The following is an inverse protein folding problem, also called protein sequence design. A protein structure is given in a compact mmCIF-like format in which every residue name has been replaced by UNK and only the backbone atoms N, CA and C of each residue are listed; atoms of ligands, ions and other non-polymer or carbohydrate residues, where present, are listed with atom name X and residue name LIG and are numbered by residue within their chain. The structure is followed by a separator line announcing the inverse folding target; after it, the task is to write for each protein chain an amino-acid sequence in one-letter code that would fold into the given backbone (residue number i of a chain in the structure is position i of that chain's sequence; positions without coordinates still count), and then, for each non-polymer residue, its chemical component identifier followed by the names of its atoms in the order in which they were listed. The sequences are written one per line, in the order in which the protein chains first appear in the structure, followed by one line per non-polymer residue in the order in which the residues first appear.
data_IF_937328801181
#
_entry.id   IF_937328801181
#
_cell.length_a   1.000
_cell.length_b   1.000
_cell.length_c   1.000
_cell.angle_alpha   90.00
_cell.angle_beta   90.00
_cell.angle_gamma   90.00
#
_symmetry.space_group_name_H-M   'P 1'
#
loop_
_entity.id
_entity.type
_entity.pdbx_description
1 polymer ?
#
# COMPACT_ATOMS: atom_id res chain seq x y z
N UNK A 1 23.31 33.22 5.96
CA UNK A 1 22.86 32.93 7.41
C UNK A 1 22.40 32.46 7.72
N UNK A 2 20.80 32.50 7.75
CA UNK A 2 19.57 32.07 7.96
C UNK A 2 18.99 30.56 7.36
N UNK A 3 19.84 29.97 6.44
CA UNK A 3 19.47 28.70 6.12
C UNK A 3 20.04 27.70 6.68
N UNK A 4 21.01 27.67 7.63
CA UNK A 4 22.16 27.33 8.20
C UNK A 4 21.33 26.51 9.46
N UNK A 5 20.27 27.32 10.05
CA UNK A 5 19.53 26.34 11.64
C UNK A 5 18.72 25.35 11.28
N UNK A 6 18.20 24.94 9.82
CA UNK A 6 17.54 24.10 9.69
C UNK A 6 18.06 22.56 9.30
N UNK A 7 19.41 22.64 8.96
CA UNK A 7 20.10 21.50 8.84
C UNK A 7 20.76 20.64 10.30
N UNK A 8 20.04 21.42 11.18
CA UNK A 8 21.05 20.76 12.34
C UNK A 8 19.36 19.55 13.49
N UNK A 9 17.98 20.21 13.09
CA UNK A 9 16.94 19.57 13.54
C UNK A 9 16.67 18.24 13.02
N UNK A 10 16.83 17.51 13.40
CA UNK A 10 16.57 16.36 12.75
C UNK A 10 15.03 15.96 12.76
N UNK A 11 14.11 15.94 13.32
CA UNK A 11 12.69 16.16 13.12
C UNK A 11 12.18 16.90 12.40
N UNK A 12 12.62 18.16 12.21
CA UNK A 12 12.49 19.32 11.05
C UNK A 12 13.16 18.94 9.74
N UNK A 13 14.01 18.13 9.45
CA UNK A 13 14.37 17.33 8.35
C UNK A 13 13.49 16.11 8.03
N UNK A 14 12.94 15.47 8.93
CA UNK A 14 12.38 14.10 8.80
C UNK A 14 10.84 14.57 8.01
N UNK A 15 10.10 15.43 9.19
CA UNK A 15 9.05 16.46 7.97
C UNK A 15 9.30 16.85 6.80
N UNK A 16 10.44 16.99 6.23
CA UNK A 16 10.42 17.40 5.01
C UNK A 16 10.87 15.89 4.42
N UNK A 17 11.37 15.19 4.69
CA UNK A 17 12.02 13.82 4.25
C UNK A 17 10.49 13.35 4.13
N UNK A 18 9.32 13.12 4.63
CA UNK A 18 7.60 12.55 4.97
C UNK A 18 7.01 13.41 3.92
N UNK A 19 7.49 14.44 4.00
CA UNK A 19 6.24 15.55 3.50
C UNK A 19 5.27 15.12 2.25
N UNK A 20 6.00 14.76 1.11
CA UNK A 20 4.78 14.18 -0.09
C UNK A 20 4.24 13.14 0.43
N UNK A 21 4.56 12.19 1.36
CA UNK A 21 3.69 11.14 1.60
C UNK A 21 2.24 11.64 2.66
N UNK A 22 2.98 13.09 3.46
CA UNK A 22 1.87 13.37 4.36
C UNK A 22 0.70 14.69 3.54
N UNK A 23 1.81 15.12 2.44
CA UNK A 23 0.65 16.21 1.69
C UNK A 23 -0.38 15.32 1.01
N UNK A 24 -0.50 14.04 0.21
CA UNK A 24 -1.39 13.06 -0.03
C UNK A 24 -2.67 12.93 1.22
N UNK A 25 -1.80 12.70 2.37
CA UNK A 25 -2.67 12.09 3.31
C UNK A 25 -3.81 12.92 4.12
N UNK A 26 -3.57 14.47 3.71
CA UNK A 26 -4.02 15.45 3.99
C UNK A 26 -4.93 16.00 2.94
N UNK A 27 -4.89 15.60 1.69
CA UNK A 27 -5.17 15.97 0.75
C UNK A 27 -6.54 15.05 1.14
N UNK A 28 -6.10 13.70 0.88
CA UNK A 28 -6.99 12.73 1.19
C UNK A 28 -8.20 13.23 2.44
N UNK A 29 -7.36 13.80 3.53
CA UNK A 29 -8.24 14.02 4.75
C UNK A 29 -9.56 15.12 4.38
N UNK A 30 -9.15 15.48 3.87
CA UNK A 30 -9.81 17.12 3.20
C UNK A 30 -10.37 16.91 1.78
N UNK A 31 -10.73 15.16 1.65
CA UNK A 31 -11.42 14.92 0.15
C UNK A 31 -11.39 15.72 -1.00
N UNK A 32 -10.10 16.39 -1.15
CA UNK A 32 -9.36 17.23 -2.35
C UNK A 32 -9.21 16.25 -3.50
N UNK A 33 -10.33 16.48 -4.33
CA UNK A 33 -10.25 15.48 -5.80
C UNK A 33 -9.59 16.37 -7.19
N UNK A 34 -9.07 17.45 -7.26
CA UNK A 34 -8.46 17.65 -8.13
C UNK A 34 -6.74 17.10 -8.32
N UNK A 35 -6.99 16.34 -9.24
CA UNK A 35 -5.36 15.74 -9.57
C UNK A 35 -4.26 16.49 -9.42
N UNK A 36 -4.09 17.66 -10.18
CA UNK A 36 -3.30 18.94 -10.51
C UNK A 36 -2.45 19.32 -8.64
N UNK A 37 -3.30 19.64 -8.17
CA UNK A 37 -2.86 19.62 -6.88
C UNK A 37 -2.14 18.68 -6.23
N UNK A 38 -2.55 17.28 -6.20
CA UNK A 38 -1.29 16.12 -5.71
C UNK A 38 -0.37 16.36 -6.55
N UNK A 39 -0.75 16.41 -7.77
CA UNK A 39 0.71 16.35 -8.65
C UNK A 39 1.59 17.86 -8.61
N UNK A 40 1.06 18.60 -8.52
CA UNK A 40 1.79 19.96 -8.59
C UNK A 40 2.58 19.82 -7.18
N UNK A 41 1.94 19.92 -5.94
CA UNK A 41 2.97 19.34 -4.57
C UNK A 41 3.63 18.41 -4.68
N UNK A 42 3.29 16.75 -5.14
CA UNK A 42 4.00 15.93 -4.66
C UNK A 42 5.43 16.01 -5.69
N UNK A 43 5.78 17.00 -6.68
CA UNK A 43 6.48 17.20 -7.46
C UNK A 43 7.24 18.14 -7.00
N UNK A 44 6.85 18.73 -6.31
CA UNK A 44 7.64 20.16 -5.50
C UNK A 44 8.35 19.29 -4.31
N UNK A 45 7.79 18.28 -3.36
CA UNK A 45 7.96 18.51 -2.04
C UNK A 45 9.20 16.63 -2.23
N UNK A 46 9.01 15.83 -3.00
CA UNK A 46 9.52 14.64 -3.68
C UNK A 46 11.23 15.23 -3.09
N UNK A 47 11.66 16.18 -4.78
CA UNK A 47 12.80 16.42 -4.36
C UNK A 47 13.29 16.84 -2.80
N UNK A 48 12.23 17.97 -1.96
CA UNK A 48 13.06 17.92 -0.93
C UNK A 48 13.49 16.88 0.08
N UNK A 49 12.44 16.07 -0.27
CA UNK A 49 12.74 14.56 0.71
C UNK A 49 14.04 13.98 0.46
N UNK A 50 15.01 14.15 -1.12
CA UNK A 50 16.04 13.38 -1.62
C UNK A 50 17.34 14.88 -0.81
N UNK A 51 16.57 16.03 -1.05
CA UNK A 51 17.38 17.00 -0.58
C UNK A 51 17.58 16.70 1.19
N UNK A 52 16.68 16.61 2.17
CA UNK A 52 16.82 16.45 3.25
C UNK A 52 17.52 15.38 3.87
N UNK A 53 17.41 14.08 3.10
CA UNK A 53 18.96 12.92 3.05
C UNK A 53 20.08 13.70 2.71
N UNK A 54 20.10 14.52 1.84
CA UNK A 54 21.38 14.70 1.14
C UNK A 54 22.23 15.82 2.26
N UNK A 55 21.45 16.99 3.00
CA UNK A 55 21.94 17.47 3.68
C UNK A 55 21.78 17.45 5.20
N UNK A 56 20.99 16.11 5.73
CA UNK A 56 21.35 15.73 7.22
C UNK A 56 22.91 15.28 7.53
N UNK A 57 23.38 16.08 8.60
CA UNK A 57 24.56 15.84 9.43
C UNK A 57 25.13 14.50 9.89
N UNK A 58 26.22 13.70 9.57
CA UNK A 58 26.02 12.23 10.23
C UNK A 58 25.69 12.03 11.44
N UNK A 59 25.83 12.69 12.48
CA UNK A 59 25.41 12.72 13.74
C UNK A 59 24.02 12.79 14.40
N UNK A 60 23.04 13.07 13.13
CA UNK A 60 21.42 13.10 13.38
C UNK A 60 20.95 12.01 12.02
N UNK A 61 22.05 11.59 11.23
CA UNK A 61 21.51 10.59 10.57
C UNK A 61 19.98 9.41 11.52
N UNK A 62 20.78 8.81 12.54
CA UNK A 62 19.99 8.11 13.35
C UNK A 62 18.74 8.76 13.97
N UNK A 63 18.79 9.95 14.84
CA UNK A 63 17.59 10.74 14.80
C UNK A 63 16.53 10.90 13.84
N UNK A 64 17.37 10.97 12.34
CA UNK A 64 16.43 11.47 11.25
C UNK A 64 15.72 9.80 11.12
N UNK A 65 16.04 9.09 10.93
CA UNK A 65 15.57 7.78 10.69
C UNK A 65 14.76 7.38 11.64
N UNK A 66 15.35 7.52 13.04
CA UNK A 66 14.23 7.24 13.87
C UNK A 66 12.58 8.10 13.92
N UNK A 67 12.58 9.41 13.42
CA UNK A 67 11.41 10.34 13.32
C UNK A 67 11.42 9.89 11.93
N UNK A 68 11.73 9.53 11.01
CA UNK A 68 11.56 8.60 9.31
C UNK A 68 10.20 7.53 9.72
N UNK A 69 10.81 6.50 10.78
CA UNK A 69 10.50 5.49 10.86
C UNK A 69 8.87 5.76 11.67
N UNK A 70 8.83 6.56 12.58
CA UNK A 70 7.52 7.22 13.57
C UNK A 70 6.68 7.33 12.45
N UNK A 71 6.80 8.19 11.96
CA UNK A 71 5.70 9.51 11.09
C UNK A 71 5.64 8.61 9.68
N UNK A 72 6.12 7.41 9.08
CA UNK A 72 5.57 6.82 7.91
C UNK A 72 5.05 5.59 8.39
N UNK A 73 5.55 5.09 9.95
CA UNK A 73 4.96 3.52 10.32
C UNK A 73 4.66 3.58 11.62
N UNK A 74 4.09 4.72 12.52
CA UNK A 74 3.87 4.28 13.58
C UNK A 74 1.93 3.44 13.78
N UNK A 75 1.57 3.88 12.18
CA UNK A 75 0.53 3.04 12.69
C UNK A 75 0.53 1.56 12.25
N UNK A 76 1.59 0.86 12.72
CA UNK A 76 1.75 -0.46 12.10
C UNK A 76 1.48 -1.40 13.77
N UNK A 77 1.69 -0.25 14.34
CA UNK A 77 1.12 -0.94 16.33
C UNK A 77 0.08 -0.69 16.37
N UNK A 78 -1.10 0.15 15.52
CA UNK A 78 -2.44 0.24 15.60
C UNK A 78 -3.03 -1.20 15.85
N UNK A 79 -3.01 -1.71 15.34
CA UNK A 79 -3.55 -3.15 15.34
C UNK A 79 -3.17 -3.97 16.25
N UNK A 80 -2.53 -3.99 17.50
CA UNK A 80 -2.52 -4.48 18.46
C UNK A 80 -3.70 -4.21 19.89
N UNK A 81 -4.11 -2.75 19.49
CA UNK A 81 -5.97 -2.10 19.92
C UNK A 81 -6.68 -3.43 19.72
N UNK A 82 -6.46 -4.28 18.94
CA UNK A 82 -7.65 -5.46 19.12
C UNK A 82 -7.23 -6.50 19.38
N UNK A 83 -6.08 -6.47 20.22
CA UNK A 83 -5.54 -7.58 20.85
C UNK A 83 -5.17 -7.41 22.54
N UNK A 84 -5.21 -8.66 23.18
CA UNK A 84 -4.63 -8.14 24.34
C UNK A 84 -3.67 -7.61 24.94
N UNK A 85 -2.59 -7.62 23.91
CA UNK A 85 -1.35 -6.97 24.03
C UNK A 85 -1.58 -5.22 23.63
N UNK A 86 -2.74 -4.73 23.92
CA UNK A 86 -2.44 -2.99 23.63
C UNK A 86 -1.44 -2.18 23.99
N UNK A 87 -1.73 -2.57 25.31
CA UNK A 87 -0.65 -2.02 26.43
C UNK A 87 0.79 -1.68 25.40
N UNK A 88 1.36 -2.74 24.84
CA UNK A 88 2.48 -2.86 23.48
C UNK A 88 2.66 -1.52 22.65
N UNK A 89 1.51 -0.98 22.46
CA UNK A 89 1.18 0.04 21.31
C UNK A 89 2.34 1.10 21.48
N UNK A 90 2.44 1.89 22.46
CA UNK A 90 3.78 2.96 22.26
C UNK A 90 5.16 2.54 22.32
N UNK A 91 5.27 1.04 23.18
CA UNK A 91 6.40 0.22 22.57
C UNK A 91 7.09 -0.03 21.16
N UNK A 92 6.05 -0.47 20.43
CA UNK A 92 6.21 -1.13 19.39
C UNK A 92 6.47 -0.07 18.51
N UNK A 93 5.74 1.54 18.38
CA UNK A 93 6.41 2.79 17.92
C UNK A 93 7.36 3.07 18.00
N UNK A 94 8.14 2.80 18.98
CA UNK A 94 9.66 2.92 19.24
C UNK A 94 10.53 2.42 18.72
N UNK A 95 10.26 1.10 18.76
CA UNK A 95 11.02 -0.30 18.50
C UNK A 95 11.15 -0.42 16.76
N UNK A 96 9.85 0.08 15.91
CA UNK A 96 9.89 0.81 14.07
C UNK A 96 10.74 2.20 14.16
N UNK A 97 10.81 3.28 15.23
CA UNK A 97 11.33 3.82 15.01
C UNK A 97 12.84 3.57 15.30
N UNK A 98 13.47 2.78 16.45
CA UNK A 98 14.78 2.46 16.41
C UNK A 98 15.24 1.66 15.07
N UNK A 99 14.77 0.96 14.69
CA UNK A 99 14.88 -0.38 13.21
C UNK A 99 15.29 0.82 12.77
N UNK A 100 14.67 1.53 12.10
CA UNK A 100 14.93 2.90 11.36
C UNK A 100 16.02 4.06 11.50
N UNK A 101 16.01 4.24 12.43
CA UNK A 101 17.22 5.11 12.97
C UNK A 101 18.21 4.19 12.99
N UNK A 102 18.39 3.28 13.08
CA UNK A 102 19.88 2.09 12.58
C UNK A 102 20.02 2.23 11.27
N UNK A 103 19.13 2.14 10.59
CA UNK A 103 18.93 2.23 9.02
C UNK A 103 19.71 3.21 8.34
N UNK A 104 18.81 4.77 8.88
CA UNK A 104 19.17 5.65 8.19
C UNK A 104 20.69 5.60 9.00
N UNK A 105 21.39 5.59 10.14
CA UNK A 105 22.43 5.83 10.74
C UNK A 105 23.53 5.35 9.55
N UNK A 106 23.07 3.61 9.19
CA UNK A 106 24.05 3.08 8.03
C UNK A 106 23.58 3.69 6.90
N UNK A 107 22.69 4.11 6.17
CA UNK A 107 22.64 4.82 4.75
C UNK A 107 23.09 6.07 4.72
N UNK A 108 23.41 6.78 5.72
CA UNK A 108 23.76 7.86 6.16
C UNK A 108 25.25 8.28 6.59
N UNK A 109 25.63 7.15 6.64
CA UNK A 109 27.11 6.88 7.38
C UNK A 109 28.54 7.76 6.93
N UNK A 110 28.27 7.87 5.26
CA UNK A 110 29.38 8.45 4.64
C UNK A 110 28.89 10.06 4.24
N UNK A 111 29.28 11.25 4.45
CA UNK A 111 29.24 12.81 3.75
C UNK A 111 29.39 12.70 2.35
N UNK A 112 29.94 11.52 1.91
CA UNK A 112 30.04 12.37 0.43
C UNK A 112 28.52 12.35 -0.42
N UNK A 113 27.91 13.02 -1.12
CA UNK A 113 26.84 13.52 -1.69
C UNK A 113 27.58 12.02 -2.53
N UNK A 114 27.60 11.68 -3.34
CA UNK A 114 27.80 10.51 -4.39
C UNK A 114 27.59 9.13 -3.53
N UNK A 115 28.11 9.11 -2.59
CA UNK A 115 27.63 8.00 -1.42
C UNK A 115 26.72 7.68 -1.18
N UNK A 116 25.61 9.51 -0.85
CA UNK A 116 24.65 9.42 -0.48
C UNK A 116 23.65 9.11 -1.79
N UNK A 117 23.92 9.19 -2.71
CA UNK A 117 23.09 9.05 -3.74
C UNK A 117 22.74 7.19 -3.85
N UNK A 118 24.31 6.57 -3.90
CA UNK A 118 24.19 4.80 -3.67
C UNK A 118 23.27 4.53 -2.56
N UNK A 119 23.75 5.09 -1.75
CA UNK A 119 22.82 4.72 -0.37
C UNK A 119 21.43 4.80 -0.32
N UNK A 120 20.83 5.72 -0.96
CA UNK A 120 19.60 6.14 -1.29
C UNK A 120 18.93 5.47 -2.41
N UNK A 121 19.49 5.19 -3.38
CA UNK A 121 19.07 4.63 -4.02
C UNK A 121 19.43 2.92 -3.56
N UNK A 122 19.97 2.14 -3.13
CA UNK A 122 20.42 1.33 -2.00
C UNK A 122 19.38 0.75 -0.89
N UNK A 123 18.44 1.77 -0.71
CA UNK A 123 17.77 1.77 0.34
C UNK A 123 16.19 0.92 -0.12
N UNK A 124 16.14 1.07 -0.75
CA UNK A 124 15.02 0.37 -1.85
C UNK A 124 15.05 -1.08 -2.02
N UNK A 125 16.27 -1.66 -1.47
CA UNK A 125 16.50 -2.69 -1.56
C UNK A 125 16.43 -3.46 0.14
N UNK A 126 16.37 -2.69 1.22
CA UNK A 126 16.63 -3.10 2.55
C UNK A 126 15.24 -3.41 2.97
N UNK A 127 14.95 -4.07 3.48
CA UNK A 127 13.13 -4.63 4.08
C UNK A 127 13.20 -5.47 5.16
N UNK A 128 13.52 -4.34 6.70
CA UNK A 128 13.70 -4.86 7.50
C UNK A 128 12.65 -5.73 8.08
N UNK A 129 12.56 -6.83 8.35
CA UNK A 129 11.73 -8.07 8.58
C UNK A 129 10.93 -8.05 7.22
N UNK A 130 11.15 -7.86 6.38
CA UNK A 130 10.48 -8.29 5.06
C UNK A 130 9.68 -7.38 4.59
N UNK A 131 9.03 -5.77 5.66
CA UNK A 131 8.70 -4.90 5.47
C UNK A 131 9.20 -4.07 4.30
N UNK A 132 8.37 -3.73 2.96
CA UNK A 132 8.71 -3.31 2.32
C UNK A 132 8.46 -1.99 1.77
N UNK A 133 7.76 -1.09 2.44
CA UNK A 133 7.27 -0.03 2.56
C UNK A 133 7.73 1.29 2.85
N UNK A 134 8.94 1.21 2.47
CA UNK A 134 9.96 2.53 2.83
C UNK A 134 10.71 2.48 0.73
N UNK A 135 9.93 2.80 0.32
CA UNK A 135 10.12 2.61 -1.52
C UNK A 135 10.47 4.32 -1.80
N UNK A 136 11.50 4.67 -1.65
CA UNK A 136 11.50 6.15 -2.01
C UNK A 136 11.21 6.29 -3.57
N UNK A 137 11.28 5.41 -4.51
CA UNK A 137 11.16 6.00 -5.82
C UNK A 137 9.16 6.21 -6.07
N UNK A 138 8.63 6.07 -4.72
CA UNK A 138 7.16 5.70 -4.53
C UNK A 138 6.81 7.14 -4.21
N UNK A 139 7.71 8.30 -3.54
CA UNK A 139 7.55 9.37 -3.81
C UNK A 139 7.42 10.26 -5.28
N UNK A 140 7.33 9.56 -5.70
CA UNK A 140 7.05 10.29 -7.33
C UNK A 140 5.68 9.59 -7.26
N UNK A 141 5.11 8.46 -7.15
CA UNK A 141 3.81 8.20 -7.18
C UNK A 141 2.56 9.23 -8.19
N UNK A 142 2.74 10.31 -7.14
CA UNK A 142 1.94 11.68 -7.56
C UNK A 142 2.43 12.62 -7.95
N UNK A 143 4.05 12.66 -9.21
CA UNK A 143 4.38 13.30 -9.53
C UNK A 143 4.94 13.22 -10.91
N UNK A 144 5.87 14.26 -11.24
CA UNK A 144 5.65 14.54 -12.68
C UNK A 144 7.31 13.58 -13.46
N UNK A 145 7.56 13.42 -12.26
CA UNK A 145 8.85 12.66 -12.38
C UNK A 145 8.39 10.89 -13.10
N UNK A 146 9.14 10.28 -13.38
CA UNK A 146 8.93 8.70 -13.81
C UNK A 146 9.46 7.88 -12.26
N UNK A 147 8.65 6.87 -12.30
CA UNK A 147 8.61 6.13 -11.13
C UNK A 147 9.59 4.97 -11.22
N UNK A 148 11.04 5.22 -11.25
CA UNK A 148 12.21 4.02 -11.99
C UNK A 148 13.19 4.66 -11.13
N UNK A 149 14.07 4.05 -10.77
CA UNK A 149 15.36 4.25 -9.97
C UNK A 149 16.19 5.16 -10.77
N UNK A 150 16.61 5.21 -12.16
CA UNK A 150 17.12 5.98 -13.23
C UNK A 150 16.46 7.68 -12.98
N UNK A 151 15.14 8.08 -13.36
CA UNK A 151 14.73 9.29 -12.47
C UNK A 151 14.97 9.61 -10.86
N UNK A 152 15.01 8.35 -10.45
CA UNK A 152 15.37 9.06 -8.86
C UNK A 152 16.40 9.02 -8.73
N UNK A 153 17.83 8.56 -9.26
CA UNK A 153 18.79 8.95 -9.33
C UNK A 153 19.07 10.48 -9.97
N UNK A 154 18.72 10.92 -11.38
CA UNK A 154 18.41 11.88 -11.77
C UNK A 154 18.13 13.12 -10.58
N UNK A 155 17.16 12.90 -10.57
CA UNK A 155 16.80 14.27 -9.40
C UNK A 155 17.49 14.19 -8.41
N UNK A 156 18.21 13.15 -7.47
CA UNK A 156 18.87 13.20 -6.27
C UNK A 156 19.77 13.51 -6.72
N UNK A 157 20.79 13.55 -8.20
CA UNK A 157 22.23 14.01 -8.69
C UNK A 157 21.50 15.93 -8.77
N UNK A 158 20.50 16.00 -8.98
CA UNK A 158 19.96 17.14 -9.23
C UNK A 158 19.74 17.97 -8.12
N UNK A 159 19.14 17.48 -6.58
CA UNK A 159 19.65 18.24 -5.46
C UNK A 159 21.39 18.29 -5.61
N UNK A 160 22.18 17.45 -5.38
CA UNK A 160 23.62 17.74 -5.60
C UNK A 160 24.45 18.78 -6.52
N UNK A 161 23.83 18.51 -7.44
CA UNK A 161 24.33 19.78 -8.43
C UNK A 161 23.66 21.56 -8.05
N UNK A 162 22.30 21.55 -7.51
CA UNK A 162 21.86 22.92 -6.91
C UNK A 162 21.91 23.14 -5.78
N UNK A 163 22.25 22.16 -4.99
CA UNK A 163 22.79 22.33 -3.63
C UNK A 163 24.37 22.79 -3.69
N UNK A 164 25.24 22.81 -5.13
CA UNK A 164 26.70 23.45 -4.65
C UNK A 164 26.77 25.03 -5.25
N UNK A 165 27.23 25.52 -3.94
CA UNK A 165 27.53 26.49 -3.72
C UNK A 165 27.78 28.05 -4.69
N UNK A 166 28.59 27.48 -6.03
CA UNK A 166 29.29 28.72 -6.82
C UNK A 166 28.94 28.16 -8.12
N UNK A 167 28.87 27.56 -9.01
CA UNK A 167 28.72 27.70 -10.39
C UNK A 167 26.92 27.70 -11.26
N UNK A 168 26.73 28.86 -11.85
CA UNK A 168 25.84 28.76 -12.72
C UNK A 168 25.90 27.33 -13.64
N UNK A 169 27.08 27.19 -14.02
CA UNK A 169 26.99 26.06 -14.69
C UNK A 169 26.22 24.53 -14.42
N UNK A 170 26.72 24.42 -12.93
CA UNK A 170 26.44 23.58 -12.10
C UNK A 170 24.38 23.34 -12.40
N UNK A 171 23.75 24.48 -11.50
CA UNK A 171 22.46 25.13 -11.72
C UNK A 171 22.24 24.48 -13.07
N UNK A 172 22.43 24.59 -14.04
CA UNK A 172 22.17 24.45 -15.50
C UNK A 172 21.97 22.84 -15.60
N UNK A 173 22.91 22.19 -15.12
CA UNK A 173 22.92 21.01 -15.26
C UNK A 173 21.92 20.09 -13.83
N UNK A 174 21.73 20.51 -13.19
CA UNK A 174 20.67 19.84 -12.02
C UNK A 174 19.23 20.44 -13.09
N UNK A 175 19.00 21.20 -13.56
CA UNK A 175 17.65 21.49 -13.92
C UNK A 175 17.34 20.61 -15.31
N UNK A 176 18.88 20.60 -16.46
CA UNK A 176 18.51 19.57 -17.19
C UNK A 176 18.42 17.69 -16.63
N UNK A 177 18.83 17.48 -15.91
CA UNK A 177 18.92 16.30 -14.82
C UNK A 177 17.53 16.29 -14.60
N UNK A 178 16.86 17.18 -14.05
CA UNK A 178 14.74 17.54 -13.99
C UNK A 178 14.01 16.87 -15.13
N UNK A 179 14.47 17.75 -16.14
CA UNK A 179 14.21 17.54 -17.24
C UNK A 179 14.30 16.16 -17.81
N UNK A 180 15.41 15.57 -17.62
CA UNK A 180 15.66 14.37 -18.00
C UNK A 180 15.11 13.26 -17.26
N UNK A 181 14.47 13.25 -15.82
CA UNK A 181 13.67 12.67 -15.42
C UNK A 181 12.13 12.48 -15.50
N UNK A 182 11.60 13.67 -16.09
CA UNK A 182 9.75 14.01 -16.52
C UNK A 182 9.54 12.49 -17.23
N UNK A 183 8.36 12.18 -16.98
CA UNK A 183 7.42 11.14 -17.17
C UNK A 183 6.53 11.71 -18.49
N UNK A 184 6.99 11.96 -19.69
CA UNK A 184 6.06 12.16 -20.72
C UNK A 184 4.71 11.03 -21.13
N UNK A 185 4.85 10.19 -20.73
CA UNK A 185 3.88 9.26 -20.84
C UNK A 185 2.68 9.37 -19.59
N UNK A 186 3.06 10.18 -18.36
CA UNK A 186 2.19 10.22 -17.01
C UNK A 186 0.96 10.76 -17.36
N UNK A 187 1.20 11.58 -18.68
CA UNK A 187 -0.04 12.40 -18.95
C UNK A 187 -1.35 11.68 -19.78
N UNK A 188 -1.01 10.95 -20.77
CA UNK A 188 -1.47 9.85 -21.69
C UNK A 188 -2.55 9.47 -20.78
N UNK A 189 -4.01 9.46 -21.04
CA UNK A 189 -4.97 8.87 -20.88
C UNK A 189 -5.50 7.35 -21.27
N UNK A 190 -5.69 6.25 -20.12
CA UNK A 190 -5.64 4.99 -20.64
C UNK A 190 -7.64 4.87 -20.94
N UNK A 191 -8.01 4.09 -21.66
CA UNK A 191 -9.39 3.40 -21.47
C UNK A 191 -9.53 2.52 -20.40
N UNK A 192 -10.59 3.70 -19.92
CA UNK A 192 -11.28 2.74 -18.51
C UNK A 192 -12.61 2.03 -18.92
N UNK A 193 -12.99 1.78 -20.29
CA UNK A 193 -13.96 1.41 -21.02
C UNK A 193 -14.50 0.17 -19.98
N UNK A 194 -13.14 -0.75 -19.99
CA UNK A 194 -13.63 -2.26 -19.67
C UNK A 194 -13.80 -2.50 -18.27
N UNK A 195 -13.81 -1.34 -17.02
CA UNK A 195 -13.66 -1.72 -16.10
C UNK A 195 -15.28 -0.75 -15.75
N UNK A 196 -15.62 -0.15 -16.07
CA UNK A 196 -16.96 0.48 -16.34
C UNK A 196 -17.83 -0.21 -15.56
N UNK A 197 -18.06 -0.84 -15.84
CA UNK A 197 -19.33 -2.31 -15.43
C UNK A 197 -19.35 -2.78 -14.42
N UNK A 198 -17.83 -2.87 -13.77
CA UNK A 198 -17.96 -3.20 -12.19
C UNK A 198 -18.28 -1.99 -11.12
N UNK A 199 -19.06 -3.16 -9.68
CA UNK A 199 -19.13 -2.36 -8.97
C UNK A 199 -17.73 -2.49 -7.53
N UNK A 200 -17.05 -1.83 -7.31
CA UNK A 200 -16.27 -1.72 -5.82
C UNK A 200 -16.96 -1.18 -4.77
N UNK A 201 -16.97 -2.21 -3.80
CA UNK A 201 -17.48 -1.81 -2.74
C UNK A 201 -16.98 -1.32 -1.11
N UNK A 202 -17.70 -0.50 -1.10
CA UNK A 202 -16.56 0.24 0.22
C UNK A 202 -17.58 -0.32 1.81
N UNK A 203 -17.18 -0.85 2.35
CA UNK A 203 -17.47 -1.86 3.81
C UNK A 203 -17.33 -0.22 4.98
N UNK A 204 -18.11 -0.80 6.20
CA UNK A 204 -17.93 0.19 7.11
C UNK A 204 -17.91 -0.83 8.42
N UNK A 205 -17.42 -2.17 8.04
CA UNK A 205 -17.66 -3.37 9.47
C UNK A 205 -16.23 -2.91 9.94
N UNK A 206 -16.87 -2.33 11.08
CA UNK A 206 -15.41 -2.04 12.70
C UNK A 206 -14.66 -3.59 12.74
N UNK A 207 -13.57 -3.11 13.30
CA UNK A 207 -12.92 -4.20 13.47
C UNK A 207 -12.78 -5.07 14.45
N UNK A 208 -13.51 -4.68 15.69
CA UNK A 208 -13.84 -5.73 17.10
C UNK A 208 -15.11 -6.26 17.29
N UNK A 209 -16.01 -5.95 15.92
CA UNK A 209 -17.16 -7.02 15.85
C UNK A 209 -17.27 -7.47 14.69
N UNK A 210 -16.22 -7.66 13.69
CA UNK A 210 -16.10 -8.07 12.36
C UNK A 210 -16.01 -9.56 12.35
N UNK A 211 -14.93 -10.23 13.65
CA UNK A 211 -15.18 -11.77 14.02
C UNK A 211 -16.45 -12.53 15.12
N UNK A 212 -17.37 -11.15 15.45
CA UNK A 212 -18.43 -11.79 16.31
C UNK A 212 -19.74 -12.61 15.71
N UNK A 213 -19.52 -13.82 15.65
CA UNK A 213 -20.88 -14.67 15.73
C UNK A 213 -21.92 -13.74 15.19
N UNK A 214 -22.64 -12.86 15.97
CA UNK A 214 -23.62 -12.42 16.52
C UNK A 214 -24.10 -11.36 15.06
N UNK A 215 -22.86 -10.84 14.72
CA UNK A 215 -23.17 -9.78 13.54
C UNK A 215 -22.74 -10.26 12.27
N UNK A 216 -22.13 -11.88 12.15
CA UNK A 216 -22.62 -12.16 10.87
C UNK A 216 -23.79 -12.70 9.75
N UNK A 217 -24.95 -12.33 10.50
CA UNK A 217 -26.01 -12.12 9.87
C UNK A 217 -26.27 -10.63 9.15
N UNK A 218 -25.67 -9.54 10.18
CA UNK A 218 -26.08 -8.46 9.07
C UNK A 218 -24.85 -8.64 8.30
N UNK A 219 -23.59 -8.83 8.65
CA UNK A 219 -22.64 -9.32 7.47
C UNK A 219 -23.20 -9.51 5.90
N UNK A 220 -23.58 -10.97 6.03
CA UNK A 220 -24.27 -12.09 5.12
C UNK A 220 -25.79 -10.94 4.52
N UNK A 221 -26.25 -9.94 5.45
CA UNK A 221 -27.50 -9.34 4.81
C UNK A 221 -27.01 -7.94 3.82
N UNK A 222 -25.99 -7.27 4.54
CA UNK A 222 -25.30 -6.42 3.95
C UNK A 222 -24.66 -6.60 2.59
N UNK A 223 -24.25 -8.08 2.51
CA UNK A 223 -23.69 -8.63 1.07
C UNK A 223 -24.27 -8.81 0.18
N UNK A 224 -25.81 -9.41 0.56
CA UNK A 224 -26.70 -9.44 -0.38
C UNK A 224 -27.06 -8.21 -0.99
N UNK A 225 -27.47 -7.27 -0.27
CA UNK A 225 -27.76 -5.92 -0.51
C UNK A 225 -27.38 -5.18 -1.90
N UNK A 226 -25.95 -5.30 -1.34
CA UNK A 226 -25.45 -4.38 -2.18
C UNK A 226 -24.81 -5.04 -3.81
N UNK A 227 -25.20 -6.68 -3.76
CA UNK A 227 -25.43 -7.76 -4.79
C UNK A 227 -26.61 -7.49 -6.01
N UNK A 228 -27.34 -7.31 -4.78
CA UNK A 228 -29.09 -6.90 -5.42
C UNK A 228 -28.79 -5.41 -6.09
N UNK A 229 -28.54 -4.60 -5.12
CA UNK A 229 -27.70 -2.91 -6.21
C UNK A 229 -27.10 -3.42 -7.19
N UNK A 230 -26.01 -4.35 -7.27
CA UNK A 230 -25.39 -3.82 -8.62
C UNK A 230 -25.83 -4.69 -9.88
N UNK A 231 -27.49 -5.85 -9.13
CA UNK A 231 -27.54 -6.47 -10.07
C UNK A 231 -28.74 -5.38 -10.90
N UNK A 232 -29.15 -4.19 -10.12
CA UNK A 232 -30.44 -3.04 -10.35
C UNK A 232 -29.59 -2.47 -11.31
N UNK A 233 -28.23 -1.99 -11.28
CA UNK A 233 -27.07 -1.03 -11.89
C UNK A 233 -26.62 -1.93 -13.03
N UNK A 234 -27.32 -3.19 -13.11
CA UNK A 234 -26.59 -4.18 -14.49
C UNK A 234 -24.76 -4.33 -14.70
N UNK A 235 -24.65 -4.45 -13.49
CA UNK A 235 -22.82 -4.61 -13.05
C UNK A 235 -22.58 -6.00 -13.80
N UNK A 236 -21.67 -6.10 -13.72
CA UNK A 236 -21.37 -7.44 -14.47
C UNK A 236 -20.47 -8.56 -13.45
N UNK A 237 -19.92 -7.49 -12.38
CA UNK A 237 -18.96 -8.16 -11.39
C UNK A 237 -19.27 -6.71 -10.05
N UNK A 238 -19.10 -7.38 -9.23
CA UNK A 238 -19.27 -7.10 -7.94
C UNK A 238 -18.08 -7.18 -7.07
N UNK A 239 -17.39 -6.24 -6.23
CA UNK A 239 -16.19 -6.82 -5.72
C UNK A 239 -16.42 -6.20 -4.47
N UNK A 240 -15.89 -6.77 -3.55
CA UNK A 240 -15.78 -7.17 -1.79
C UNK A 240 -14.43 -7.57 -1.20
N UNK A 241 -14.68 -6.04 -0.04
CA UNK A 241 -12.72 -6.12 0.24
C UNK A 241 -12.62 -7.19 0.49
N UNK A 242 -11.65 -7.35 1.56
CA UNK A 242 -10.96 -8.31 2.21
C UNK A 242 -11.84 -8.84 3.90
N UNK A 243 -11.80 -10.40 3.21
CA UNK A 243 -12.49 -10.98 4.61
C UNK A 243 -13.65 -10.15 4.90
N UNK A 244 -14.45 -9.87 3.75
CA UNK A 244 -15.43 -8.96 4.01
C UNK A 244 -16.62 -10.42 4.29
N UNK A 245 -16.64 -11.56 4.08
CA UNK A 245 -16.92 -12.46 4.80
C UNK A 245 -15.93 -13.27 5.84
N UNK A 246 -16.34 -13.17 7.31
CA UNK A 246 -15.56 -13.36 8.08
C UNK A 246 -14.81 -14.73 8.67
N UNK A 247 -15.28 -15.39 8.22
CA UNK A 247 -15.33 -17.20 8.58
C UNK A 247 -14.79 -18.04 7.32
N UNK A 248 -14.93 -19.13 7.38
CA UNK A 248 -14.21 -20.04 5.92
C UNK A 248 -15.43 -20.17 5.53
N UNK A 249 -15.85 -19.89 4.30
CA UNK A 249 -16.62 -19.42 3.61
C UNK A 249 -17.02 -21.18 3.03
N UNK A 250 -16.09 -22.12 2.54
CA UNK A 250 -16.24 -23.76 2.14
C UNK A 250 -17.69 -24.09 3.01
N UNK A 251 -17.38 -23.98 4.10
CA UNK A 251 -18.49 -24.60 5.02
C UNK A 251 -19.52 -24.10 5.54
N UNK A 252 -19.98 -23.18 5.17
CA UNK A 252 -21.08 -21.85 5.02
C UNK A 252 -22.06 -22.09 4.49
N UNK A 253 -23.43 -22.58 4.85
CA UNK A 253 -24.37 -22.04 4.07
C UNK A 253 -24.52 -21.46 3.06
N UNK A 254 -24.06 -20.16 3.71
CA UNK A 254 -24.05 -18.68 2.52
C UNK A 254 -23.00 -18.95 1.55
N UNK A 255 -22.10 -19.82 0.97
CA UNK A 255 -21.95 -20.04 -0.31
C UNK A 255 -22.59 -20.67 -0.84
N UNK A 256 -23.55 -21.44 -0.90
CA UNK A 256 -24.35 -21.85 -1.64
C UNK A 256 -25.61 -20.74 -2.55
N UNK A 257 -26.05 -19.54 -1.59
CA UNK A 257 -26.54 -18.65 -1.83
C UNK A 257 -25.74 -17.76 -2.47
N UNK A 258 -24.43 -17.93 -2.76
CA UNK A 258 -23.79 -16.79 -3.32
C UNK A 258 -23.34 -17.82 -4.48
N UNK A 259 -23.06 -18.87 -4.57
CA UNK A 259 -23.42 -19.56 -6.28
C UNK A 259 -25.15 -19.97 -6.72
N UNK A 260 -25.66 -19.70 -6.24
CA UNK A 260 -27.11 -19.55 -7.00
C UNK A 260 -27.16 -17.36 -7.63
N UNK A 261 -26.69 -16.84 -7.10
CA UNK A 261 -26.86 -15.59 -7.19
C UNK A 261 -25.72 -15.07 -8.17
N UNK A 262 -24.72 -15.92 -8.17
CA UNK A 262 -24.03 -16.26 -9.25
C UNK A 262 -24.03 -16.74 -10.70
N UNK A 263 -25.78 -16.83 -10.93
CA UNK A 263 -25.50 -17.28 -12.59
C UNK A 263 -26.16 -15.96 -12.84
N UNK A 264 -26.48 -14.67 -11.90
CA UNK A 264 -27.16 -13.45 -12.82
C UNK A 264 -25.79 -12.18 -12.57
N UNK A 265 -24.96 -12.39 -11.46
CA UNK A 265 -23.70 -11.62 -11.63
C UNK A 265 -23.20 -12.21 -11.20
N UNK A 266 -21.50 -12.06 -11.75
CA UNK A 266 -20.21 -12.32 -10.63
C UNK A 266 -19.91 -11.71 -9.56
N UNK A 267 -19.57 -12.38 -8.59
CA UNK A 267 -18.77 -11.88 -7.52
C UNK A 267 -18.15 -12.47 -6.73
N UNK A 268 -16.90 -11.27 -7.00
CA UNK A 268 -15.92 -11.51 -6.20
C UNK A 268 -15.71 -10.79 -4.45
N UNK A 269 -15.18 -11.98 -3.63
CA UNK A 269 -15.15 -11.67 -2.37
C UNK A 269 -14.14 -12.14 -1.39
N UNK A 270 -13.52 -11.70 -0.30
CA UNK A 270 -12.54 -11.87 0.51
C UNK A 270 -12.97 -12.99 1.68
N UNK A 271 -12.71 -14.01 1.59
CA UNK A 271 -12.98 -14.56 2.70
C UNK A 271 -11.73 -15.42 3.46
N UNK A 272 -12.49 -16.12 4.51
CA UNK A 272 -11.15 -17.08 4.93
C UNK A 272 -11.34 -18.91 4.42
N UNK A 273 -10.37 -19.59 4.38
CA UNK A 273 -10.53 -20.61 3.69
C UNK A 273 -9.56 -22.28 5.00
N UNK A 274 -10.29 -22.88 4.78
CA UNK A 274 -9.43 -23.70 5.94
C UNK A 274 -9.12 -25.14 5.40
N UNK A 275 -8.06 -25.96 5.31
CA UNK A 275 -7.79 -27.06 4.82
C UNK A 275 -6.63 -27.82 6.11
N UNK A 276 -7.50 -28.87 6.94
CA UNK A 276 -6.70 -29.05 8.10
C UNK A 276 -6.73 -27.98 9.16
N UNK A 277 -5.71 -28.14 9.72
CA UNK A 277 -5.03 -26.47 10.89
C UNK A 277 -4.50 -25.26 9.91
N UNK A 278 -4.14 -25.27 8.89
CA UNK A 278 -4.09 -24.35 7.86
C UNK A 278 -5.27 -23.25 7.59
N UNK A 279 -4.99 -21.71 8.26
CA UNK A 279 -6.05 -20.74 7.72
C UNK A 279 -5.32 -20.12 6.63
N UNK A 280 -6.12 -19.98 5.30
CA UNK A 280 -5.84 -18.99 4.37
C UNK A 280 -6.66 -17.87 4.51
N UNK A 281 -6.04 -16.55 3.86
CA UNK A 281 -6.91 -15.72 3.30
C UNK A 281 -6.99 -15.78 2.02
N UNK A 282 -8.33 -15.70 1.58
CA UNK A 282 -8.49 -16.28 0.24
C UNK A 282 -9.48 -15.28 -0.52
N UNK A 283 -9.58 -15.06 -1.71
CA UNK A 283 -10.58 -14.20 -2.80
C UNK A 283 -11.24 -15.60 -3.76
N UNK A 284 -12.43 -15.80 -3.11
CA UNK A 284 -13.63 -16.20 -4.16
C UNK A 284 -14.57 -15.57 -5.34
N UNK A 285 -14.16 -16.05 -6.56
CA UNK A 285 -14.98 -15.44 -7.74
C UNK A 285 -15.99 -16.42 -7.90
N UNK A 286 -17.21 -16.01 -7.55
CA UNK A 286 -18.31 -16.45 -8.28
C UNK A 286 -19.21 -16.59 -9.17
N UNK A 287 -19.49 -17.15 -10.47
CA UNK A 287 -19.92 -16.90 -11.72
C UNK A 287 -20.41 -18.13 -12.26
N UNK A 288 -21.28 -18.00 -12.92
CA UNK A 288 -22.17 -19.27 -13.75
C UNK A 288 -22.64 -20.25 -12.72
N UNK A 289 -22.58 -20.22 -11.84
CA UNK A 289 -23.06 -20.94 -10.41
C UNK A 289 -21.99 -21.72 -10.15
N UNK A 290 -20.49 -20.97 -10.27
CA UNK A 290 -19.26 -22.11 -10.54
C UNK A 290 -18.38 -20.99 -9.83
N UNK A 291 -17.22 -21.19 -8.88
CA UNK A 291 -16.37 -20.88 -8.27
C UNK A 291 -14.95 -21.00 -8.18
N UNK A 292 -14.24 -19.91 -8.47
CA UNK A 292 -12.34 -19.88 -8.75
C UNK A 292 -12.20 -19.52 -7.31
N UNK A 293 -11.18 -19.85 -6.99
CA UNK A 293 -10.38 -19.65 -5.26
C UNK A 293 -8.83 -19.16 -5.52
N UNK A 294 -8.32 -18.06 -4.77
CA UNK A 294 -7.14 -17.88 -5.15
C UNK A 294 -6.62 -17.59 -3.63
N UNK A 295 -5.97 -18.17 -2.85
CA UNK A 295 -5.27 -17.84 -1.67
C UNK A 295 -4.24 -17.05 -2.11
N UNK A 296 -3.99 -15.81 -0.35
CA UNK A 296 -2.82 -15.26 -0.02
C UNK A 296 -1.77 -15.95 -0.82
N UNK A 297 -0.73 -15.43 -1.45
CA UNK A 297 0.72 -15.20 -1.47
C UNK A 297 1.62 -14.76 -0.59
N UNK A 298 1.57 -13.24 -0.38
CA UNK A 298 2.47 -12.86 0.42
C UNK A 298 1.62 -12.16 1.47
N UNK A 299 2.40 -12.87 2.89
CA UNK A 299 1.51 -12.66 4.18
C UNK A 299 2.20 -11.43 4.96
N UNK A 300 1.11 -10.63 5.26
CA UNK A 300 1.74 -9.43 6.28
C UNK A 300 2.59 -9.73 7.45
N UNK A 301 3.85 -9.41 7.21
CA UNK A 301 5.11 -8.96 8.36
C UNK A 301 4.02 -8.90 9.96
N UNK A 302 4.06 -9.65 10.83
CA UNK A 302 3.89 -9.78 11.94
C UNK A 302 1.98 -9.67 12.37
N UNK A 303 1.74 -9.30 11.02
CA UNK A 303 0.21 -9.72 10.64
C UNK A 303 -0.03 -11.40 10.80
N UNK A 304 0.20 -11.65 9.60
CA UNK A 304 -0.38 -13.62 8.99
C UNK A 304 0.95 -13.97 9.46
N UNK A 305 2.24 -13.77 9.22
CA UNK A 305 3.41 -14.01 9.30
C UNK A 305 4.43 -13.78 10.86
N UNK A 306 4.92 -14.29 11.09
CA UNK A 306 6.11 -13.54 12.40
C UNK A 306 7.79 -13.89 11.33
N UNK A 307 8.48 -13.20 10.90
CA UNK A 307 9.30 -13.03 10.06
C UNK A 307 10.51 -12.91 11.02
N UNK A 308 10.86 -13.72 11.78
CA UNK A 308 11.87 -13.66 12.59
C UNK A 308 12.41 -15.13 13.06
N UNK A 309 14.07 -15.21 12.97
CA UNK A 309 14.73 -16.80 13.32
C UNK A 309 13.59 -17.91 13.85
N UNK A 310 13.42 -19.02 13.75
CA UNK A 310 12.68 -19.80 14.31
C UNK A 310 12.60 -20.24 15.84
N UNK A 311 13.88 -20.05 16.52
CA UNK A 311 14.07 -19.47 18.04
C UNK A 311 13.52 -18.61 18.69
N UNK A 312 12.95 -17.71 17.81
CA UNK A 312 11.96 -15.87 18.10
C UNK A 312 10.69 -15.99 17.96
N UNK A 313 10.51 -16.64 16.62
CA UNK A 313 9.34 -17.51 15.86
C UNK A 313 8.51 -17.90 16.87
N UNK A 314 8.78 -19.13 17.17
CA UNK A 314 7.36 -20.28 18.06
C UNK A 314 7.58 -19.06 19.19
N UNK A 315 8.04 -18.76 20.08
CA UNK A 315 7.35 -18.33 21.40
C UNK A 315 6.69 -17.29 21.17
N UNK A 316 6.76 -16.45 20.16
CA UNK A 316 6.48 -15.19 19.59
C UNK A 316 5.00 -15.28 19.37
N UNK A 317 4.87 -16.09 18.00
CA UNK A 317 3.82 -16.57 17.43
C UNK A 317 2.80 -17.58 18.99
N UNK A 318 3.22 -18.36 19.19
CA UNK A 318 2.58 -18.94 20.81
C UNK A 318 2.07 -18.16 21.42
N UNK A 319 2.76 -16.92 21.96
CA UNK A 319 2.29 -15.94 22.91
C UNK A 319 1.27 -14.92 22.34
N UNK A 320 1.65 -14.62 20.99
CA UNK A 320 0.51 -13.55 20.01
C UNK A 320 -0.73 -14.18 19.42
N UNK A 321 -0.74 -15.30 19.03
CA UNK A 321 -1.39 -16.47 18.55
C UNK A 321 -2.29 -17.20 19.12
N UNK A 322 -1.41 -17.98 20.02
CA UNK A 322 -2.29 -18.96 21.05
C UNK A 322 -1.46 -19.80 20.52
N UNK A 323 -1.88 -21.26 21.39
CA UNK A 323 -1.30 -22.72 21.21
C UNK A 323 -2.03 -23.15 20.19
N UNK A 324 -3.16 -22.97 19.83
CA UNK A 324 -4.17 -23.60 19.32
C UNK A 324 -4.71 -22.95 17.71
N UNK A 325 -3.89 -21.61 17.29
CA UNK A 325 -4.77 -20.97 16.34
C UNK A 325 -3.92 -21.40 14.85
N UNK A 326 -5.44 -21.33 14.31
CA UNK A 326 -4.86 -21.73 13.33
C UNK A 326 -4.01 -21.17 12.09
N UNK A 327 -2.91 -21.86 11.45
CA UNK A 327 -1.48 -21.02 11.14
C UNK A 327 -2.12 -20.42 9.56
N UNK A 328 -1.80 -19.35 9.63
CA UNK A 328 -2.18 -18.56 8.22
C UNK A 328 -1.25 -19.21 7.26
N UNK A 329 -1.11 -19.77 5.99
CA UNK A 329 -0.33 -20.15 4.98
C UNK A 329 -0.71 -19.03 4.19
N UNK A 330 0.29 -19.35 3.03
CA UNK A 330 1.02 -18.49 2.04
C UNK A 330 0.53 -19.79 0.87
N UNK A 331 -0.35 -19.78 -0.43
CA UNK A 331 0.30 -20.33 -1.49
C UNK A 331 1.70 -19.73 -2.15
N UNK A 332 1.77 -20.67 -3.25
CA UNK A 332 3.11 -20.84 -4.00
C UNK A 332 3.31 -19.80 -5.15
N UNK A 333 2.18 -19.70 -5.57
CA UNK A 333 1.97 -18.57 -6.86
C UNK A 333 1.08 -17.91 -6.58
N UNK A 334 1.10 -16.69 -7.57
CA UNK A 334 -0.36 -15.77 -7.75
C UNK A 334 -1.17 -16.27 -8.83
N UNK A 335 -2.27 -16.71 -8.52
CA UNK A 335 -3.15 -16.52 -9.54
C UNK A 335 -4.04 -15.78 -10.23
N UNK A 336 -4.49 -15.88 -11.55
CA UNK A 336 -5.29 -14.98 -12.38
C UNK A 336 -6.63 -15.31 -12.40
N UNK A 337 -7.48 -14.65 -12.49
CA UNK A 337 -9.22 -15.35 -12.76
C UNK A 337 -9.37 -14.92 -13.92
N UNK A 338 -10.51 -15.28 -14.71
CA UNK A 338 -10.93 -15.51 -15.72
C UNK A 338 -12.73 -15.72 -15.95
N UNK A 339 -13.07 -14.63 -15.89
CA UNK A 339 -14.43 -13.93 -16.20
C UNK A 339 -14.82 -13.25 -18.13
N UNK A 340 -15.52 -14.51 -18.86
CA UNK A 340 -15.69 -14.06 -19.94
C UNK A 340 -14.41 -13.90 -20.41
N UNK A 341 -14.47 -12.63 -20.97
CA UNK A 341 -12.99 -12.35 -22.01
C UNK A 341 -12.32 -11.44 -21.10
N UNK A 342 -12.25 -11.25 -19.74
CA UNK A 342 -12.21 -10.24 -18.57
C UNK A 342 -10.96 -11.25 -17.81
N UNK A 343 -9.62 -11.24 -18.00
CA UNK A 343 -8.71 -11.45 -17.07
C UNK A 343 -8.28 -10.33 -16.12
N UNK A 344 -7.70 -10.86 -14.65
CA UNK A 344 -8.21 -9.84 -13.33
C UNK A 344 -6.72 -10.62 -12.74
N UNK A 345 -5.94 -10.59 -12.11
CA UNK A 345 -5.47 -10.76 -10.81
C UNK A 345 -5.85 -10.38 -9.22
N UNK A 346 -7.12 -11.37 -8.78
CA UNK A 346 -6.77 -10.84 -7.29
C UNK A 346 -5.66 -10.87 -6.72
N UNK A 347 -5.75 -9.96 -5.75
CA UNK A 347 -4.54 -9.64 -5.06
C UNK A 347 -4.88 -9.05 -2.89
N UNK A 348 -4.51 -9.48 -1.91
CA UNK A 348 -5.05 -9.49 -0.72
C UNK A 348 -4.46 -8.38 -0.59
N UNK A 349 -4.99 -6.94 -0.13
CA UNK A 349 -3.91 -6.42 0.89
C UNK A 349 -2.50 -5.81 0.88
N UNK A 350 -1.82 -6.07 1.83
CA UNK A 350 -0.46 -5.72 1.67
C UNK A 350 0.22 -6.63 -0.06
N UNK A 351 -0.09 -7.26 -0.40
CA UNK A 351 0.33 -8.20 -1.82
C UNK A 351 0.05 -7.40 -3.00
N UNK A 352 -0.85 -6.02 -2.86
CA UNK A 352 -1.01 -5.30 -3.97
C UNK A 352 0.22 -4.25 -3.91
N UNK A 353 0.82 -4.30 -3.00
CA UNK A 353 1.80 -2.88 -2.43
C UNK A 353 3.25 -3.85 -2.47
N UNK A 354 3.39 -5.25 -2.77
CA UNK A 354 4.13 -6.23 -2.84
C UNK A 354 4.57 -6.40 -4.52
N UNK A 355 6.17 -6.04 -4.31
CA UNK A 355 6.99 -6.25 -5.96
C UNK A 355 6.70 -7.82 -6.69
N UNK A 356 6.56 -8.90 -5.42
CA UNK A 356 6.18 -10.31 -6.48
C UNK A 356 5.00 -10.51 -7.37
N UNK A 357 3.93 -9.56 -6.66
CA UNK A 357 2.78 -9.73 -7.35
C UNK A 357 2.63 -9.13 -8.96
N UNK A 358 3.85 -8.00 -9.36
CA UNK A 358 3.55 -7.88 -10.34
C UNK A 358 4.76 -8.40 -12.08
N UNK A 359 5.44 -8.95 -10.97
CA UNK A 359 6.44 -9.74 -11.76
C UNK A 359 5.57 -11.07 -12.62
N UNK A 360 5.94 -10.81 -13.89
CA UNK A 360 6.00 -11.95 -14.56
C UNK A 360 3.74 -12.23 -14.68
N UNK A 361 3.43 -11.12 -14.62
CA UNK A 361 1.83 -11.17 -14.67
C UNK A 361 0.77 -10.90 -16.11
N UNK A 362 0.49 -11.29 -16.81
CA UNK A 362 -0.20 -11.21 -18.39
C UNK A 362 -1.24 -10.45 -17.83
N UNK A 363 -1.79 -9.95 -16.67
CA UNK A 363 -3.10 -9.32 -16.74
C UNK A 363 -2.61 -7.65 -16.92
N UNK A 364 -3.65 -6.85 -17.25
CA UNK A 364 -3.47 -5.82 -17.10
C UNK A 364 -4.22 -5.06 -15.82
N UNK A 365 -5.11 -5.79 -15.70
CA UNK A 365 -6.00 -5.59 -14.84
C UNK A 365 -5.81 -6.17 -13.09
N UNK A 366 -5.72 -5.65 -11.93
CA UNK A 366 -5.55 -6.24 -10.77
C UNK A 366 -6.56 -5.65 -9.94
N UNK A 367 -7.03 -6.40 -9.57
CA UNK A 367 -8.31 -6.20 -8.15
C UNK A 367 -8.01 -6.27 -6.60
N UNK A 368 -7.47 -5.33 -5.80
CA UNK A 368 -6.77 -5.02 -4.87
C UNK A 368 -8.25 -5.38 -3.64
N UNK A 369 -8.20 -6.39 -2.79
CA UNK A 369 -9.29 -6.27 -1.53
C UNK A 369 -8.45 -5.61 -0.05
N UNK A 370 -8.48 -4.87 0.22
CA UNK A 370 -8.28 -4.57 1.57
C UNK A 370 -9.14 -4.46 2.68
N UNK A 371 -8.76 -4.49 3.97
CA UNK A 371 -9.49 -4.03 5.34
C UNK A 371 -8.07 -3.45 5.96
N UNK A 372 -8.65 -2.36 5.45
CA UNK A 372 -7.84 -1.11 6.01
C UNK A 372 -8.61 -0.38 7.77
N UNK A 373 -9.34 -1.39 8.28
CA UNK A 373 -10.06 -0.87 9.63
C UNK A 373 -8.79 -1.30 10.50
N UNK A 374 -7.88 -2.18 10.63
CA UNK A 374 -6.56 -2.69 11.44
C UNK A 374 -5.78 -1.44 12.10
N UNK A 375 -5.90 -0.91 11.27
CA UNK A 375 -4.82 0.60 10.74
C UNK A 375 -5.69 2.25 11.04
N UNK A 376 -6.67 2.19 10.80
CA UNK A 376 -7.65 3.33 10.95
C UNK A 376 -8.21 4.09 12.36
N UNK A 377 -7.90 5.16 12.56
CA UNK A 377 -7.32 6.23 11.72
C UNK A 377 -6.32 6.40 11.22
N UNK A 378 -5.36 6.43 10.38
CA UNK A 378 -4.23 6.61 9.69
C UNK A 378 -3.59 7.14 8.61
N UNK A 379 -2.65 7.19 8.60
CA UNK A 379 -2.42 7.83 7.02
C UNK A 379 -1.52 6.33 6.53
N UNK A 380 -1.63 5.05 7.26
CA UNK A 380 -1.97 4.07 6.40
C UNK A 380 -2.77 3.58 4.90
N UNK A 381 -3.57 4.10 4.91
CA UNK A 381 -4.89 3.81 3.45
C UNK A 381 -4.16 5.02 2.33
N UNK A 382 -4.05 5.88 2.77
CA UNK A 382 -2.88 6.93 2.24
C UNK A 382 -1.57 6.58 1.31
N UNK A 383 -0.99 5.90 1.91
CA UNK A 383 0.16 5.18 1.48
C UNK A 383 0.28 3.90 1.22
N UNK A 384 -0.79 3.31 1.24
CA UNK A 384 -1.12 2.12 0.74
C UNK A 384 -1.68 2.50 -0.79
N UNK A 385 -2.13 3.63 -0.67
CA UNK A 385 -3.09 3.74 -2.44
C UNK A 385 -1.88 4.31 -3.26
N UNK A 386 -0.97 5.17 -2.36
CA UNK A 386 0.51 6.05 -3.14
C UNK A 386 1.27 4.54 -3.22
N UNK A 387 1.73 3.43 -2.77
CA UNK A 387 2.77 2.40 -2.98
C UNK A 387 1.44 1.64 -4.25
N UNK A 388 0.49 1.50 -4.12
CA UNK A 388 -0.43 0.94 -5.48
C UNK A 388 -0.59 2.03 -6.44
N UNK A 389 -0.24 2.95 -6.69
CA UNK A 389 -0.30 4.07 -7.52
C UNK A 389 1.29 3.84 -8.05
N UNK A 390 2.35 3.61 -7.15
CA UNK A 390 3.55 3.40 -7.79
C UNK A 390 3.84 2.57 -8.69
N UNK A 391 3.13 0.76 -8.23
CA UNK A 391 3.28 0.01 -8.91
C UNK A 391 2.23 -0.23 -10.02
N UNK A 392 0.84 0.47 -9.88
CA UNK A 392 0.06 1.14 -11.57
C UNK A 392 0.79 1.92 -12.52
N UNK A 393 1.57 2.84 -12.26
CA UNK A 393 2.66 3.31 -12.79
C UNK A 393 4.22 2.80 -13.04
N UNK A 394 5.09 2.04 -12.42
CA UNK A 394 5.84 1.21 -12.80
C UNK A 394 5.52 0.21 -13.66
N UNK A 395 4.68 -0.58 -13.57
CA UNK A 395 4.27 -1.88 -14.07
C UNK A 395 3.55 -1.59 -15.17
N UNK A 396 2.58 -0.34 -15.51
CA UNK A 396 1.49 0.04 -16.46
C UNK A 396 0.16 -1.27 -16.36
N UNK A 397 -0.20 -0.98 -14.94
CA UNK A 397 -1.05 -1.67 -14.50
C UNK A 397 -2.21 -0.67 -13.75
N UNK A 398 -3.74 -1.30 -14.52
CA UNK A 398 -5.15 -0.23 -13.76
C UNK A 398 -5.32 -1.58 -12.73
N UNK A 399 -5.27 -0.99 -11.32
CA UNK A 399 -5.78 -1.40 -10.32
C UNK A 399 -7.12 -1.01 -10.01
N UNK A 400 -8.21 -1.97 -9.54
CA UNK A 400 -9.28 -1.49 -9.26
C UNK A 400 -9.13 -2.14 -7.39
N UNK A 401 -9.66 -1.35 -6.61
CA UNK A 401 -9.21 -1.35 -4.94
C UNK A 401 -10.51 -1.29 -4.17
N UNK A 402 -11.12 -2.72 -3.85
CA UNK A 402 -12.45 -2.47 -2.48
C UNK A 402 -12.13 -2.54 -1.18
N UNK A 403 -12.48 -1.68 -0.22
CA UNK A 403 -12.11 -1.56 1.21
C UNK A 403 -12.60 -1.74 1.78
N UNK A 404 -12.23 -2.29 3.14
CA UNK A 404 -13.03 -2.10 4.32
C UNK A 404 -12.51 -1.13 5.09
N UNK A 405 -13.51 -0.15 5.92
CA UNK A 405 -12.79 1.14 6.27
C UNK A 405 -11.83 2.45 5.61
N UNK A 406 -11.97 2.20 4.12
CA UNK A 406 -11.40 3.32 3.13
C UNK A 406 -12.21 3.10 2.15
N UNK A 407 -12.23 4.72 1.66
CA UNK A 407 -13.16 4.57 0.11
C UNK A 407 -12.47 3.46 -1.02
N UNK A 408 -13.52 2.74 -1.84
CA UNK A 408 -12.87 2.33 -2.85
C UNK A 408 -12.78 3.23 -3.91
N UNK A 409 -11.64 2.96 -4.89
CA UNK A 409 -10.98 3.63 -6.23
C UNK A 409 -10.70 2.66 -6.94
N UNK A 410 -10.42 3.66 -8.04
CA UNK A 410 -9.47 2.93 -9.20
C UNK A 410 -8.29 3.91 -9.49
N UNK A 411 -7.45 2.95 -9.45
CA UNK A 411 -5.99 3.97 -9.81
C UNK A 411 -5.36 3.39 -11.31
N UNK A 412 -5.29 4.13 -12.40
CA UNK A 412 -4.96 4.35 -13.70
C UNK A 412 -3.51 4.28 -13.35
N UNK A 413 -2.92 3.91 -14.68
CA UNK A 413 -1.08 4.14 -14.83
C UNK A 413 -0.44 5.15 -15.17
N UNK A 414 -1.49 6.09 -15.55
CA UNK A 414 -1.01 7.46 -15.33
C UNK A 414 -1.34 8.60 -14.68
N UNK A 415 -0.65 9.96 -14.34
CA UNK A 415 -1.22 10.80 -13.52
C UNK A 415 -2.61 11.21 -13.65
N UNK A 416 -3.57 11.47 -14.20
CA UNK A 416 -4.98 11.34 -14.57
C UNK A 416 -5.94 10.18 -14.93
N UNK A 417 -6.98 10.27 -14.38
CA UNK A 417 -8.07 8.91 -14.88
C UNK A 417 -7.90 8.09 -13.60
N UNK A 418 -7.81 8.71 -12.36
CA UNK A 418 -7.82 7.63 -11.24
C UNK A 418 -9.47 8.31 -10.74
N UNK A 419 -10.36 7.39 -10.56
CA UNK A 419 -11.53 7.32 -10.42
C UNK A 419 -11.78 6.96 -8.53
N UNK A 420 -12.26 8.28 -7.64
CA UNK A 420 -12.23 7.99 -6.30
C UNK A 420 -13.75 8.03 -5.95
N UNK A 421 -14.39 6.69 -5.11
CA UNK A 421 -15.60 6.44 -4.98
C UNK A 421 -16.28 6.95 -3.71
N UNK A 422 -15.83 8.79 -3.72
CA UNK A 422 -16.29 9.31 -2.25
C UNK A 422 -17.33 9.58 -2.11
N UNK A 423 -18.18 9.07 -0.85
CA UNK A 423 -19.70 9.32 -1.06
C UNK A 423 -19.43 10.33 -0.18
N UNK A 424 -20.14 11.71 -0.86
CA UNK A 424 -20.19 13.23 -0.61
C UNK A 424 -21.36 13.30 0.73
#
# INVERSE_FOLDING_TARGET
MRLILFNQNALLLACMFVSSVYVNAVLDAYAIENPYISITLTSLLAPLSMLAFLKTPRNSAFALGFFVGALLFYWCALSFRYSDFTYLLPLIIILIALVYGVLFYLLLYFENPYFRLLSFLGSSFIHPFGFDWLVPDSFFSYSVFRVDKLSLGLVFLACIFLSAQNLKKYRIIGVLLLLGALDFNGFKTSDLKKVGNIELVSTKTPQDVKFDSNYLNDIENNILKEIKLAQSKQKTLIVFPETAYPIALENSPFKAKLEDLSGNIAILIGTLRTQGYNLYNSSFLFSKESVQIADKVVLAPFGETMPLPKFLQKPLEKLFFGESAYLYRNASNFSDFTLDDFTFRPLICYEGTSKPAYSNSPSKIFIVMSNNAWFSPSIEPTLQKTLLKYYARRYDKIILHSANFSTSYILNPSLLGDILFRKR
#
